data_IF_870242535067
#
_entry.id   IF_870242535067
#
_cell.length_a   1.000
_cell.length_b   1.000
_cell.length_c   1.000
_cell.angle_alpha   90.00
_cell.angle_beta   90.00
_cell.angle_gamma   90.00
#
_symmetry.space_group_name_H-M   'P 1'
#
loop_
_entity.id
_entity.type
_entity.pdbx_description
1 polymer ?
#
# COMPACT_ATOMS: atom_id res chain seq x y z
N UNK A 1 8.44 15.10 11.43
CA UNK A 1 7.79 13.69 10.68
C UNK A 1 9.10 12.39 10.92
N UNK A 2 9.18 12.26 12.14
CA UNK A 2 10.02 11.07 12.32
C UNK A 2 9.58 10.07 11.67
N UNK A 3 10.21 9.75 10.40
CA UNK A 3 10.32 8.22 9.34
C UNK A 3 10.70 7.49 10.24
N UNK A 4 9.76 6.55 9.83
CA UNK A 4 10.63 5.21 10.74
C UNK A 4 11.70 4.97 9.79
N UNK A 5 12.74 4.53 10.63
CA UNK A 5 13.95 3.69 9.71
C UNK A 5 13.29 2.47 8.71
N UNK A 6 12.56 2.16 8.80
CA UNK A 6 11.97 1.27 7.97
C UNK A 6 11.55 1.63 6.89
N UNK A 7 10.83 2.90 6.42
CA UNK A 7 10.00 4.11 5.41
C UNK A 7 11.11 4.30 4.57
N UNK A 8 12.46 4.93 5.38
CA UNK A 8 13.54 5.40 4.67
C UNK A 8 14.14 4.14 3.87
N UNK A 9 14.01 2.84 4.14
CA UNK A 9 14.46 2.06 3.17
C UNK A 9 13.48 1.61 2.23
N UNK A 10 12.45 1.75 1.70
CA UNK A 10 11.08 1.48 0.80
C UNK A 10 11.56 3.07 0.14
N UNK A 11 11.56 4.09 0.66
CA UNK A 11 11.46 5.39 -0.19
C UNK A 11 13.16 5.27 -1.21
N UNK A 12 14.27 4.57 -0.15
CA UNK A 12 15.02 4.26 -1.04
C UNK A 12 14.87 3.54 -2.39
N UNK A 13 13.88 2.58 -2.12
CA UNK A 13 13.76 1.82 -3.41
C UNK A 13 13.29 2.33 -4.97
N UNK A 14 12.19 3.29 -4.28
CA UNK A 14 11.26 4.07 -5.24
C UNK A 14 12.48 4.91 -6.25
N UNK A 15 13.76 5.05 -6.28
CA UNK A 15 14.63 5.38 -6.77
C UNK A 15 15.41 4.28 -8.49
N UNK A 16 14.84 2.92 -7.82
CA UNK A 16 15.19 1.78 -8.55
C UNK A 16 14.70 2.54 -10.01
N UNK A 17 15.55 1.91 -11.26
CA UNK A 17 15.08 2.02 -12.64
C UNK A 17 13.81 0.72 -12.87
N UNK A 18 12.31 1.23 -12.71
CA UNK A 18 11.65 0.32 -13.09
C UNK A 18 11.86 0.02 -14.80
N UNK A 19 12.18 -0.87 -15.51
CA UNK A 19 11.75 -1.04 -16.62
C UNK A 19 10.64 -1.19 -17.14
N UNK A 20 10.11 -0.31 -18.17
CA UNK A 20 9.00 -0.05 -18.84
C UNK A 20 8.49 -1.06 -19.26
N UNK A 21 6.94 -1.43 -18.59
CA UNK A 21 5.94 -2.26 -18.93
C UNK A 21 5.76 -2.02 -20.64
N UNK A 22 7.17 -2.62 -21.26
CA UNK A 22 6.62 -2.17 -23.32
C UNK A 22 6.01 -3.65 -23.34
N UNK A 23 4.64 -3.34 -24.28
CA UNK A 23 4.55 -3.66 -25.86
C UNK A 23 3.22 -3.62 -25.94
N UNK A 24 1.86 -3.50 -24.89
CA UNK A 24 0.86 -3.28 -25.61
C UNK A 24 -0.44 -2.03 -24.92
N UNK A 25 0.50 -1.21 -24.58
CA UNK A 25 -0.34 0.26 -23.55
C UNK A 25 -0.18 1.45 -24.25
N UNK A 26 -0.47 1.67 -25.99
CA UNK A 26 -0.50 2.97 -26.18
C UNK A 26 -1.62 3.84 -26.30
N UNK A 27 -2.82 3.38 -25.16
CA UNK A 27 -4.20 3.93 -24.87
C UNK A 27 -4.08 4.33 -23.34
N UNK A 28 -3.33 4.20 -22.27
CA UNK A 28 -3.06 4.15 -21.06
C UNK A 28 -2.13 5.01 -20.34
N UNK A 29 -2.48 6.05 -19.71
CA UNK A 29 -1.29 7.15 -19.23
C UNK A 29 -0.58 6.42 -17.77
N UNK A 30 0.43 6.10 -17.84
CA UNK A 30 1.10 5.69 -17.05
C UNK A 30 1.92 6.72 -15.80
N UNK A 31 1.74 6.10 -14.51
CA UNK A 31 2.16 7.44 -13.83
C UNK A 31 3.55 6.47 -12.90
N UNK A 32 4.36 7.26 -12.07
CA UNK A 32 5.41 6.85 -11.06
C UNK A 32 5.67 7.79 -9.97
N UNK A 33 5.91 7.46 -8.92
CA UNK A 33 6.38 7.91 -8.12
C UNK A 33 7.91 8.46 -8.41
N UNK A 34 8.55 9.37 -7.88
CA UNK A 34 9.87 9.46 -8.62
C UNK A 34 10.26 10.24 -6.99
N UNK A 35 9.64 10.79 -6.05
CA UNK A 35 10.27 11.46 -4.71
C UNK A 35 9.32 11.93 -3.82
N UNK A 36 9.45 12.18 -2.27
CA UNK A 36 8.66 13.07 -1.65
C UNK A 36 9.48 13.66 -1.23
N UNK A 37 8.75 15.26 -0.95
CA UNK A 37 9.82 16.36 -0.53
C UNK A 37 8.42 17.28 -0.06
N UNK A 38 9.13 17.83 1.07
CA UNK A 38 8.01 18.75 1.86
C UNK A 38 6.33 18.10 2.23
N UNK A 39 6.66 17.32 2.40
CA UNK A 39 4.97 16.23 2.53
C UNK A 39 3.62 16.22 1.27
N UNK A 40 4.67 16.23 0.60
CA UNK A 40 4.33 16.05 -1.03
C UNK A 40 4.58 15.21 -2.03
N UNK A 41 4.26 13.62 -2.76
CA UNK A 41 4.68 13.29 -3.28
C UNK A 41 4.92 14.06 -5.34
N UNK A 42 6.09 13.32 -5.67
CA UNK A 42 6.36 14.58 -6.60
C UNK A 42 5.90 13.20 -7.90
N UNK A 43 4.97 12.84 -8.93
CA UNK A 43 4.67 11.74 -9.42
C UNK A 43 5.04 11.99 -10.84
N UNK A 44 5.33 11.60 -11.82
CA UNK A 44 5.86 11.83 -12.91
C UNK A 44 4.53 10.89 -14.08
N UNK A 45 4.39 11.73 -14.73
CA UNK A 45 3.57 11.00 -16.10
C UNK A 45 4.39 10.63 -17.00
N UNK A 46 4.35 9.26 -16.97
CA UNK A 46 5.71 8.08 -17.81
C UNK A 46 5.79 8.74 -19.69
N UNK A 47 4.19 9.07 -20.12
CA UNK A 47 4.24 9.25 -21.48
C UNK A 47 4.60 10.64 -21.68
N UNK A 48 4.76 11.40 -21.23
CA UNK A 48 5.07 13.37 -21.23
C UNK A 48 6.10 13.48 -20.42
N UNK A 49 6.80 12.65 -19.95
CA UNK A 49 7.54 13.06 -18.83
C UNK A 49 7.78 14.03 -17.56
N UNK A 50 5.92 14.58 -17.62
CA UNK A 50 5.86 15.52 -17.21
C UNK A 50 5.83 15.48 -15.28
N UNK A 51 6.53 16.52 -14.65
CA UNK A 51 6.02 15.89 -12.91
C UNK A 51 4.86 17.07 -12.59
N UNK A 52 4.30 16.74 -11.54
CA UNK A 52 3.54 17.27 -10.59
C UNK A 52 3.57 16.74 -9.13
N UNK A 53 3.23 17.78 -7.87
CA UNK A 53 3.26 17.84 -7.27
C UNK A 53 1.96 17.01 -5.97
N UNK A 54 1.63 16.09 -5.99
CA UNK A 54 0.43 15.66 -5.09
C UNK A 54 0.36 15.08 -3.65
N UNK A 55 -0.74 15.31 -2.94
CA UNK A 55 -0.89 14.43 -1.14
C UNK A 55 -1.70 12.95 -1.47
N UNK A 56 -0.96 12.49 -0.53
CA UNK A 56 -1.86 11.13 -0.04
C UNK A 56 -3.29 11.50 -0.42
N UNK A 57 -3.86 11.85 -0.29
CA UNK A 57 -5.39 12.25 -0.68
C UNK A 57 -5.67 12.23 -1.94
N UNK A 58 -4.64 12.74 -2.66
CA UNK A 58 -5.24 13.10 -4.08
C UNK A 58 -4.78 12.23 -5.05
N UNK A 59 -3.71 11.31 -4.63
CA UNK A 59 -3.25 10.15 -5.12
C UNK A 59 -4.45 8.92 -5.08
N UNK A 60 -4.86 9.07 -3.51
CA UNK A 60 -5.53 7.61 -3.37
C UNK A 60 -7.32 8.29 -3.62
N UNK A 61 -7.83 9.72 -3.96
CA UNK A 61 -8.71 9.70 -4.71
C UNK A 61 -8.84 9.85 -6.39
N UNK A 62 -7.74 9.95 -6.86
CA UNK A 62 -7.54 9.65 -8.66
C UNK A 62 -7.39 8.44 -8.52
N UNK A 63 -7.71 7.68 -9.17
CA UNK A 63 -7.93 6.28 -8.85
C UNK A 63 -7.27 5.87 -10.44
N UNK A 64 -7.02 6.90 -11.39
CA UNK A 64 -6.28 6.72 -12.29
C UNK A 64 -4.11 6.64 -12.14
N UNK A 65 -4.21 8.01 -11.31
CA UNK A 65 -2.89 7.54 -10.65
C UNK A 65 -2.79 6.20 -9.85
N UNK A 66 -3.40 5.60 -9.01
CA UNK A 66 -3.29 5.27 -7.56
C UNK A 66 -3.05 3.84 -8.75
N UNK A 67 -3.64 3.57 -10.01
CA UNK A 67 -3.96 2.14 -10.41
C UNK A 67 -3.03 1.95 -11.74
N UNK A 68 -2.45 3.33 -12.12
CA UNK A 68 -1.44 3.05 -12.21
C UNK A 68 0.34 3.09 -12.31
N UNK A 69 0.35 3.45 -11.16
CA UNK A 69 1.55 2.91 -10.48
C UNK A 69 2.15 1.20 -10.23
N UNK A 70 3.26 1.46 -10.13
CA UNK A 70 4.24 -0.15 -10.08
C UNK A 70 3.43 -0.73 -8.67
N UNK A 71 3.00 -1.92 -8.42
CA UNK A 71 2.36 -2.40 -7.33
C UNK A 71 2.98 -2.20 -6.34
N UNK A 72 4.58 -2.24 -6.29
CA UNK A 72 5.57 -1.62 -4.84
C UNK A 72 4.87 -0.14 -4.39
N UNK A 73 4.88 0.81 -5.41
CA UNK A 73 4.50 1.71 -5.24
C UNK A 73 2.96 1.75 -4.64
N UNK A 74 1.88 1.27 -4.89
CA UNK A 74 0.71 0.93 -4.52
C UNK A 74 0.51 0.92 -3.49
N UNK A 75 1.24 -0.40 -3.00
CA UNK A 75 1.49 -0.96 -1.56
C UNK A 75 2.27 -0.20 -0.92
N UNK A 76 3.19 0.56 -1.24
CA UNK A 76 3.79 1.45 0.02
C UNK A 76 2.79 2.95 0.20
N UNK A 77 2.09 3.26 -0.85
CA UNK A 77 0.42 4.17 -0.36
C UNK A 77 -0.19 4.08 0.21
N UNK A 78 -0.53 2.41 -0.01
CA UNK A 78 -1.25 1.79 0.95
C UNK A 78 -0.86 1.95 2.37
N UNK A 79 -0.17 1.65 2.75
CA UNK A 79 0.70 1.91 3.93
C UNK A 79 1.14 3.28 4.52
N UNK A 80 1.08 4.21 4.01
CA UNK A 80 1.36 5.25 4.07
C UNK A 80 0.09 5.80 4.49
N UNK A 81 -1.03 5.14 4.18
CA UNK A 81 -2.53 6.11 4.02
C UNK A 81 -3.10 4.92 5.39
N UNK A 82 -2.79 4.17 5.55
CA UNK A 82 -3.10 3.38 6.90
C UNK A 82 -2.33 4.64 8.26
N UNK A 83 -1.61 4.65 8.06
CA UNK A 83 -0.74 5.84 8.75
C UNK A 83 -1.45 7.74 8.88
N UNK A 84 -2.04 7.78 7.66
CA UNK A 84 -2.26 9.13 7.55
C UNK A 84 -3.77 9.20 7.77
N UNK A 85 -4.74 8.03 7.91
CA UNK A 85 -5.90 7.81 8.43
C UNK A 85 -5.84 7.72 9.68
N UNK A 86 -4.83 7.03 10.81
CA UNK A 86 -4.90 7.01 12.12
C UNK A 86 -4.34 8.08 13.04
N UNK A 87 -3.45 9.00 11.97
CA UNK A 87 -2.56 10.21 12.49
C UNK A 87 -4.10 11.56 12.56
N UNK A 88 -4.86 11.26 11.65
CA UNK A 88 -5.83 12.09 11.65
C UNK A 88 -7.53 11.51 11.84
N UNK A 89 -7.84 10.56 12.87
CA UNK A 89 -8.89 9.78 13.19
C UNK A 89 -10.03 9.38 11.96
N UNK A 90 -9.44 9.25 11.09
CA UNK A 90 -10.26 9.08 10.05
C UNK A 90 -10.62 7.76 9.95
N UNK A 91 -11.77 7.40 9.40
CA UNK A 91 -12.27 6.02 9.71
C UNK A 91 -12.17 5.67 8.22
N UNK A 92 -12.08 4.28 7.80
CA UNK A 92 -11.19 3.40 6.84
C UNK A 92 -12.53 3.07 5.77
N UNK A 93 -13.94 2.98 7.12
CA UNK A 93 -15.00 2.52 5.82
C UNK A 93 -15.10 3.34 4.80
N UNK A 94 -14.89 4.38 5.74
CA UNK A 94 -15.40 5.54 4.66
C UNK A 94 -15.01 6.35 3.58
N UNK A 95 -13.81 5.27 3.13
CA UNK A 95 -13.03 5.43 2.30
C UNK A 95 -13.13 4.27 1.32
N UNK A 96 -13.00 3.34 1.68
CA UNK A 96 -13.00 2.10 1.36
C UNK A 96 -14.63 1.91 0.05
N UNK A 97 -15.52 2.64 0.56
CA UNK A 97 -16.93 2.78 -0.19
C UNK A 97 -16.60 3.50 -1.08
N UNK A 98 -15.78 4.47 -1.59
CA UNK A 98 -15.05 5.30 -2.27
C UNK A 98 -14.52 4.87 -3.08
N UNK A 99 -13.33 4.09 -3.41
CA UNK A 99 -12.73 3.26 -4.08
C UNK A 99 -13.57 1.99 -5.01
N UNK A 100 -13.97 2.19 -5.85
CA UNK A 100 -14.63 1.67 -6.65
C UNK A 100 -13.82 0.49 -7.40
N UNK A 101 -13.89 -0.39 -7.17
CA UNK A 101 -12.74 -1.92 -7.86
C UNK A 101 -13.07 -1.61 -9.63
N UNK A 102 -11.69 -1.10 -9.51
CA UNK A 102 -11.51 -1.00 -10.89
C UNK A 102 -11.18 -1.99 -11.33
N UNK A 103 -11.77 -3.18 -12.27
CA UNK A 103 -11.06 -4.50 -12.97
C UNK A 103 -9.68 -4.22 -13.75
N UNK A 104 -8.69 -4.33 -12.83
CA UNK A 104 -7.52 -4.33 -13.85
C UNK A 104 -6.97 -5.89 -13.86
N UNK A 105 -6.96 -6.21 -15.36
CA UNK A 105 -6.95 -7.35 -15.23
C UNK A 105 -5.11 -7.69 -15.65
N UNK A 106 -4.53 -6.88 -14.98
CA UNK A 106 -2.91 -7.18 -14.68
C UNK A 106 -2.67 -8.21 -13.35
N UNK A 107 -1.59 -9.14 -13.74
CA UNK A 107 -0.91 -9.69 -12.26
C UNK A 107 -1.28 -10.95 -12.05
N UNK A 108 -0.34 -11.85 -11.63
CA UNK A 108 -0.37 -13.13 -11.66
C UNK A 108 -0.94 -13.77 -10.08
N UNK A 109 -0.87 -13.07 -9.68
CA UNK A 109 -1.82 -13.07 -8.36
C UNK A 109 -3.02 -12.36 -8.17
N UNK A 110 -4.22 -13.37 -7.95
CA UNK A 110 -5.32 -13.14 -7.51
C UNK A 110 -5.88 -12.85 -6.16
N UNK A 111 -6.47 -12.14 -5.13
CA UNK A 111 -6.93 -11.66 -3.92
C UNK A 111 -8.90 -12.38 -4.66
N UNK A 112 -8.57 -13.33 -3.18
CA UNK A 112 -9.74 -14.08 -3.57
C UNK A 112 -10.83 -13.72 -2.04
N UNK A 113 -10.32 -13.75 -1.06
CA UNK A 113 -11.36 -13.28 0.00
C UNK A 113 -9.93 -12.93 1.31
N UNK A 114 -10.51 -12.03 2.09
CA UNK A 114 -9.76 -11.99 3.47
C UNK A 114 -10.44 -12.55 4.60
N UNK A 115 -10.01 -13.14 5.40
CA UNK A 115 -10.24 -14.33 6.21
C UNK A 115 -10.59 -13.64 7.69
N UNK A 116 -11.22 -14.40 8.57
CA UNK A 116 -11.52 -13.58 9.77
C UNK A 116 -10.21 -13.00 10.64
N UNK A 117 -9.47 -13.81 10.47
CA UNK A 117 -7.81 -13.43 11.12
C UNK A 117 -7.57 -12.02 10.24
N UNK A 118 -7.83 -11.48 9.31
CA UNK A 118 -7.51 -11.03 8.84
C UNK A 118 -6.74 -11.08 7.51
N UNK A 119 -6.22 -12.58 7.01
CA UNK A 119 -5.39 -12.91 6.63
C UNK A 119 -5.95 -13.45 5.05
N UNK A 120 -5.17 -13.13 3.27
CA UNK A 120 -5.31 -12.50 2.41
C UNK A 120 -5.12 -14.55 1.89
N UNK A 121 -6.59 -14.80 0.93
CA UNK A 121 -6.38 -15.85 0.45
C UNK A 121 -6.11 -15.19 -1.10
N UNK A 122 -5.25 -16.03 -1.62
CA UNK A 122 -4.68 -15.48 -3.01
C UNK A 122 -4.53 -16.84 -3.90
N UNK A 123 -5.23 -16.50 -5.62
CA UNK A 123 -4.51 -17.64 -6.41
C UNK A 123 -3.10 -17.26 -7.23
N UNK A 124 -2.60 -18.23 -7.34
CA UNK A 124 -1.46 -18.12 -8.61
C UNK A 124 -1.94 -18.57 -9.56
N UNK A 125 -2.72 -17.63 -10.68
CA UNK A 125 -3.23 -17.87 -11.88
C UNK A 125 -2.88 -18.85 -13.28
N UNK A 126 -1.07 -18.73 -12.77
CA UNK A 126 -0.79 -19.90 -13.54
C UNK A 126 -0.21 -21.07 -13.11
N UNK A 127 -0.51 -22.04 -11.78
CA UNK A 127 -0.43 -22.76 -11.06
C UNK A 127 -1.96 -23.34 -10.54
N UNK A 128 -2.56 -22.32 -10.26
CA UNK A 128 -3.77 -22.55 -9.83
C UNK A 128 -3.68 -22.90 -7.86
N UNK A 129 -2.72 -22.73 -7.46
CA UNK A 129 -2.43 -22.92 -6.32
C UNK A 129 -2.90 -21.63 -5.41
N UNK A 130 -3.52 -22.24 -4.34
CA UNK A 130 -3.90 -20.87 -3.17
C UNK A 130 -3.47 -20.65 -2.04
N UNK A 131 -2.48 -19.83 -1.44
CA UNK A 131 -2.06 -19.32 -1.11
C UNK A 131 -2.44 -18.46 0.61
N UNK A 132 -2.43 -18.54 1.53
CA UNK A 132 -2.99 -17.83 2.88
C UNK A 132 -2.00 -17.10 3.40
N UNK A 133 -1.67 -16.28 3.45
CA UNK A 133 -0.80 -15.37 4.25
C UNK A 133 -1.54 -14.03 4.51
N UNK A 134 -0.52 -13.57 5.90
CA UNK A 134 -0.67 -12.21 6.72
C UNK A 134 -0.31 -11.31 5.76
N UNK A 135 -1.16 -9.87 5.77
CA UNK A 135 -0.81 -9.24 4.74
C UNK A 135 0.73 -8.36 4.91
N UNK A 136 0.88 -8.44 5.96
CA UNK A 136 2.57 -7.96 6.39
C UNK A 136 3.64 -8.65 5.67
N UNK A 137 3.87 -9.84 5.41
CA UNK A 137 4.70 -10.72 4.97
C UNK A 137 4.26 -10.79 3.43
N UNK A 138 3.25 -10.55 2.78
CA UNK A 138 2.87 -9.93 1.45
C UNK A 138 3.63 -8.84 1.45
N UNK A 139 3.34 -7.54 1.92
CA UNK A 139 3.73 -6.31 2.22
C UNK A 139 4.82 -6.60 1.77
N UNK A 140 5.55 -6.86 2.54
CA UNK A 140 7.08 -7.01 2.82
C UNK A 140 7.97 -7.46 1.41
N UNK A 141 7.41 -8.54 0.85
CA UNK A 141 7.73 -9.27 -0.20
C UNK A 141 8.09 -8.73 -1.45
N UNK A 142 8.87 -8.03 -1.91
CA UNK A 142 9.44 -7.30 -3.27
C UNK A 142 8.50 -8.43 -4.39
N UNK A 143 8.99 -9.39 -4.05
CA UNK A 143 8.98 -10.71 -5.41
C UNK A 143 7.40 -11.16 -5.17
N UNK A 144 6.59 -11.48 -4.23
CA UNK A 144 4.89 -11.10 -4.08
C UNK A 144 4.31 -10.11 -4.54
N UNK A 145 4.56 -9.28 -4.22
CA UNK A 145 3.88 -7.78 -4.33
C UNK A 145 4.00 -7.28 -5.78
N UNK A 146 4.64 -7.13 -6.76
CA UNK A 146 4.97 -7.56 -7.97
C UNK A 146 4.11 -8.18 -8.57
N UNK A 147 3.80 -9.51 -7.52
CA UNK A 147 2.99 -10.22 -9.07
C UNK A 147 1.53 -10.00 -8.61
N UNK A 148 0.91 -8.81 -7.72
CA UNK A 148 -0.33 -8.41 -8.00
C UNK A 148 -0.87 -7.35 -8.73
N UNK A 149 -1.79 -6.86 -9.03
CA UNK A 149 -2.09 -5.26 -9.61
C UNK A 149 -1.95 -4.53 -8.40
N UNK A 150 -1.76 -3.33 -9.07
CA UNK A 150 -1.43 -1.82 -8.20
C UNK A 150 -2.93 -1.66 -7.27
N UNK A 151 -4.18 -2.19 -7.98
CA UNK A 151 -5.23 -1.98 -6.79
C UNK A 151 -5.52 -3.15 -5.75
N UNK A 152 -4.77 -4.23 -5.64
CA UNK A 152 -4.39 -5.12 -4.83
C UNK A 152 -3.23 -4.98 -4.08
N UNK A 153 -2.10 -5.02 -4.45
CA UNK A 153 -0.99 -3.78 -3.69
C UNK A 153 -1.28 -3.46 -3.18
N UNK A 154 -1.93 -2.02 -2.89
CA UNK A 154 -2.89 -0.79 -2.42
C UNK A 154 -3.56 -1.53 -1.14
N UNK A 155 -4.42 -2.63 -1.14
CA UNK A 155 -5.17 -3.11 -0.29
C UNK A 155 -4.20 -3.49 0.47
N UNK A 156 -3.68 -4.59 -0.09
CA UNK A 156 -2.43 -5.39 0.34
C UNK A 156 -1.98 -4.30 1.42
N UNK A 157 -1.42 -3.50 1.16
CA UNK A 157 -0.41 -2.35 1.99
C UNK A 157 -1.27 -1.68 2.95
N UNK A 158 -2.69 -0.98 2.84
CA UNK A 158 -3.31 -0.70 3.84
C UNK A 158 -3.85 -1.05 4.90
N UNK A 159 -3.83 -2.58 4.78
CA UNK A 159 -4.33 -3.74 5.34
C UNK A 159 -2.86 -3.97 6.74
N UNK A 160 -1.77 -4.80 5.87
CA UNK A 160 -0.93 -4.36 6.23
C UNK A 160 0.06 -3.06 8.08
N UNK A 161 -0.24 -1.85 6.78
CA UNK A 161 -0.47 -0.30 7.63
C UNK A 161 -1.25 -0.79 9.35
N UNK A 162 -2.66 -0.83 8.48
CA UNK A 162 -3.37 -1.08 9.95
C UNK A 162 -3.12 -2.02 10.96
N UNK A 163 -2.69 -3.47 10.73
CA UNK A 163 -2.00 -4.49 11.65
C UNK A 163 -0.99 -4.10 12.28
N UNK A 164 -0.48 -3.18 11.67
CA UNK A 164 1.26 -2.52 12.34
C UNK A 164 0.86 -1.54 13.38
N UNK A 165 0.05 -0.98 12.50
CA UNK A 165 -0.61 0.58 13.61
C UNK A 165 -0.94 -0.39 15.09
N UNK A 166 -1.97 -0.96 14.96
CA UNK A 166 -2.53 -1.89 16.16
C UNK A 166 -1.86 -2.36 16.80
N UNK A 167 -0.68 -3.43 16.27
CA UNK A 167 0.40 -3.95 17.35
C UNK A 167 1.17 -3.32 17.87
N UNK A 168 1.53 -1.34 17.43
CA UNK A 168 2.85 -0.68 18.14
C UNK A 168 1.44 0.32 18.72
N UNK A 169 -0.12 0.41 19.21
CA UNK A 169 -0.56 1.25 19.89
C UNK A 169 -0.92 -0.09 21.21
N UNK A 170 -1.24 -1.34 20.50
CA UNK A 170 -1.81 -2.51 21.82
C UNK A 170 -0.37 -2.69 22.61
N UNK A 171 0.87 -2.90 22.20
CA UNK A 171 1.77 -2.91 22.88
C UNK A 171 2.50 -1.38 24.07
N UNK A 172 1.89 -0.48 23.55
CA UNK A 172 2.11 1.00 24.22
C UNK A 172 1.01 0.95 25.07
N UNK A 173 -0.17 0.53 25.47
CA UNK A 173 -1.14 0.28 26.06
C UNK A 173 -1.11 -0.77 27.19
N UNK A 174 -0.43 -1.87 26.70
CA UNK A 174 -0.28 -2.92 27.47
C UNK A 174 1.41 -2.70 28.44
N UNK A 175 2.37 -2.19 28.06
CA UNK A 175 3.23 -1.19 28.92
C UNK A 175 3.21 0.18 30.20
N UNK A 176 2.05 0.74 29.87
CA UNK A 176 1.18 1.74 30.74
C UNK A 176 0.25 0.75 31.58
N UNK A 177 -0.16 -0.58 31.51
CA UNK A 177 -0.84 -1.36 32.85
C UNK A 177 0.19 -2.01 33.44
N UNK A 178 0.91 -1.00 34.37
CA UNK A 178 1.73 -1.59 35.74
C UNK A 178 0.78 -1.33 36.66
N UNK A 179 0.56 -2.56 37.15
CA UNK A 179 -0.57 -2.48 38.66
C UNK A 179 0.38 -1.88 39.26
N UNK A 180 -1.02 -1.07 39.83
CA UNK A 180 -1.25 -0.12 41.31
C UNK A 180 -1.66 -1.22 42.03
N UNK A 181 0.19 -1.79 42.84
CA UNK A 181 0.14 -2.51 43.90
C UNK A 181 -0.38 -1.64 45.05
N UNK A 182 -1.93 -1.76 45.53
CA UNK A 182 -1.87 -1.01 46.53
C UNK A 182 -1.08 -1.73 47.61
N UNK A 183 -0.57 -0.58 48.13
CA UNK A 183 0.25 -0.56 49.41
C UNK A 183 -0.52 -0.36 50.86
N UNK A 184 -1.12 -1.69 51.30
CA UNK A 184 -1.94 -1.31 52.35
C UNK A 184 -0.28 -1.50 53.31
#
# INVERSE_FOLDING_TARGET
MVMVPFLKKIYFFLKGNYTSFDNVLSKYVSYKIVDFRKGKYIVQCVNTKSTFQTSISDIIFDLDILYSLHPLQSCYIGIEFAFYLKKNNLDVSNYQKRIKKAHHDYGIYRIKYQDRKGDYCYVDLLSYEENVEDPREIAFSEIKISKFSAEEAFYIGLNAGLKIIDKYFNATKKANVIPFKKVY
#
